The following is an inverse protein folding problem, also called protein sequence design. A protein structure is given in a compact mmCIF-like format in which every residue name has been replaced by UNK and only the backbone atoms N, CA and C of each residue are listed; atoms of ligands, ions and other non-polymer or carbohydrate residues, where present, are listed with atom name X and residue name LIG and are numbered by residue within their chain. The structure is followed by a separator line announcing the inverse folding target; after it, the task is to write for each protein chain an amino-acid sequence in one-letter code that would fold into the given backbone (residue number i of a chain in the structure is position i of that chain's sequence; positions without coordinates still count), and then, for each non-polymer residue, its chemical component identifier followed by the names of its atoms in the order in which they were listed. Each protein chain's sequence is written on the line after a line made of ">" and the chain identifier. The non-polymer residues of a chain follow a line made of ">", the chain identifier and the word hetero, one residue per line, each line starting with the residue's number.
data_IF_850837352790
#
_entry.id   IF_850837352790
#
_cell.length_a   1.000
_cell.length_b   1.000
_cell.length_c   1.000
_cell.angle_alpha   90.00
_cell.angle_beta   90.00
_cell.angle_gamma   90.00
#
_symmetry.space_group_name_H-M   'P 1'
#
loop_
_entity.id
_entity.type
_entity.pdbx_description
1 polymer ?
#
# COMPACT_ATOMS: atom_id res chain seq x y z
N UNK A 1 -4.51 48.19 -44.92
CA UNK A 1 -3.63 47.47 -43.82
C UNK A 1 -3.93 46.72 -42.84
N UNK A 2 -4.96 45.73 -43.12
CA UNK A 2 -5.29 44.70 -42.59
C UNK A 2 -4.85 43.00 -43.35
N UNK A 3 -4.24 42.83 -44.09
CA UNK A 3 -3.53 41.65 -44.78
C UNK A 3 -1.87 41.27 -43.79
N UNK A 4 -1.40 42.30 -43.11
CA UNK A 4 -0.23 41.67 -42.57
C UNK A 4 -0.40 40.83 -40.88
N UNK A 5 -1.62 41.01 -40.28
CA UNK A 5 -2.20 40.84 -38.88
C UNK A 5 -2.44 39.26 -38.67
N UNK A 6 -2.77 38.60 -39.64
CA UNK A 6 -3.26 37.67 -39.60
C UNK A 6 -2.11 35.97 -39.72
N UNK A 7 -0.83 36.78 -40.72
CA UNK A 7 0.30 35.83 -40.80
C UNK A 7 1.32 35.29 -39.70
N UNK A 8 0.95 36.23 -38.45
CA UNK A 8 1.97 36.11 -37.38
C UNK A 8 1.34 35.38 -36.42
N UNK A 9 0.10 34.72 -36.24
CA UNK A 9 -0.58 34.28 -35.41
C UNK A 9 -0.90 32.99 -35.32
N UNK A 10 -0.30 32.56 -37.07
CA UNK A 10 -0.02 31.40 -37.18
C UNK A 10 1.00 30.37 -36.86
N UNK A 11 2.37 31.29 -36.97
CA UNK A 11 3.82 30.75 -36.64
C UNK A 11 4.05 30.71 -34.56
N UNK A 12 3.33 30.87 -34.00
CA UNK A 12 3.49 31.04 -32.71
C UNK A 12 2.71 29.37 -31.48
N UNK A 13 2.36 28.64 -32.75
CA UNK A 13 1.77 27.26 -32.11
C UNK A 13 2.42 26.28 -32.13
N UNK A 14 3.77 25.96 -33.02
CA UNK A 14 4.13 25.05 -33.81
C UNK A 14 5.70 24.31 -32.63
N UNK A 15 6.00 25.13 -31.97
CA UNK A 15 7.15 24.71 -30.77
C UNK A 15 6.35 24.23 -29.09
N UNK A 16 5.84 23.86 -29.09
CA UNK A 16 5.36 23.36 -27.69
C UNK A 16 5.97 22.10 -27.96
N UNK A 17 7.10 21.44 -27.19
CA UNK A 17 7.69 20.02 -26.98
C UNK A 17 6.30 19.02 -27.02
N UNK A 18 6.32 18.53 -27.83
CA UNK A 18 5.05 17.42 -28.16
C UNK A 18 6.05 16.24 -26.41
N UNK A 19 5.40 16.19 -25.22
CA UNK A 19 5.76 15.75 -24.23
C UNK A 19 5.26 14.17 -24.51
N UNK A 20 6.66 13.70 -25.30
CA UNK A 20 6.45 12.35 -25.56
C UNK A 20 6.02 11.30 -23.94
N UNK A 21 4.71 10.71 -23.46
CA UNK A 21 4.38 10.03 -23.00
C UNK A 21 5.38 8.60 -22.51
N UNK A 22 5.94 8.58 -21.79
CA UNK A 22 7.00 7.85 -21.34
C UNK A 22 6.62 6.52 -21.09
N UNK A 23 6.59 5.24 -21.85
CA UNK A 23 5.92 4.17 -21.54
C UNK A 23 7.31 3.36 -20.51
N UNK A 24 6.50 3.05 -19.26
CA UNK A 24 7.09 2.26 -18.52
C UNK A 24 6.98 0.91 -18.59
N UNK A 25 8.42 0.62 -19.09
CA UNK A 25 9.07 -0.54 -19.46
C UNK A 25 8.44 -1.88 -18.66
N UNK A 26 8.02 -1.58 -17.44
CA UNK A 26 7.50 -3.17 -16.58
C UNK A 26 6.22 -3.24 -16.43
N UNK A 27 5.30 -2.47 -17.28
CA UNK A 27 3.60 -2.24 -17.35
C UNK A 27 3.40 -3.00 -18.45
N UNK A 28 4.27 -4.14 -19.15
CA UNK A 28 3.95 -4.85 -19.83
C UNK A 28 3.24 -5.99 -19.59
N UNK A 29 3.82 -6.74 -18.15
CA UNK A 29 2.56 -7.30 -17.37
C UNK A 29 0.91 -7.21 -17.33
N UNK A 30 1.02 -6.17 -17.42
CA UNK A 30 -0.75 -5.49 -17.10
C UNK A 30 -1.12 -5.32 -18.45
N UNK A 31 -1.92 -5.91 -18.91
CA UNK A 31 -2.43 -6.42 -20.62
C UNK A 31 -3.10 -5.07 -20.39
N UNK A 32 -3.47 -3.87 -20.11
CA UNK A 32 -4.42 -2.64 -20.32
C UNK A 32 -3.95 -2.32 -21.96
N UNK A 33 -5.47 -1.94 -22.19
CA UNK A 33 -5.45 -1.86 -23.81
C UNK A 33 -5.34 -0.30 -24.58
N UNK A 34 -4.79 0.33 -23.44
CA UNK A 34 -3.74 1.54 -23.63
C UNK A 34 -2.96 1.79 -23.07
N UNK A 35 -1.49 1.70 -23.38
CA UNK A 35 -0.56 2.00 -22.63
C UNK A 35 -0.51 3.57 -21.70
N UNK A 36 -0.88 2.69 -19.85
CA UNK A 36 -0.78 3.94 -19.29
C UNK A 36 0.27 5.33 -19.45
N UNK A 37 -0.11 6.22 -19.66
CA UNK A 37 0.73 7.66 -19.62
C UNK A 37 -0.13 8.15 -18.11
N UNK A 38 1.48 8.28 -17.33
CA UNK A 38 1.82 9.06 -16.09
C UNK A 38 2.31 9.63 -16.22
N UNK A 39 2.73 10.55 -15.22
CA UNK A 39 3.58 12.15 -14.77
C UNK A 39 4.57 10.83 -13.45
N UNK A 40 5.60 10.69 -13.85
CA UNK A 40 6.68 10.46 -12.76
C UNK A 40 6.83 11.40 -11.72
N UNK A 41 6.62 10.34 -10.46
CA UNK A 41 7.00 11.49 -8.98
C UNK A 41 8.28 11.30 -9.08
N UNK A 42 9.18 12.32 -9.12
CA UNK A 42 10.50 12.13 -8.59
C UNK A 42 10.92 11.61 -7.06
N UNK A 43 10.40 11.72 -5.86
CA UNK A 43 10.49 11.33 -4.52
C UNK A 43 10.19 9.75 -5.13
N UNK A 44 10.03 8.85 -6.19
CA UNK A 44 10.20 7.61 -6.70
C UNK A 44 11.45 7.10 -6.63
N UNK A 45 12.36 8.39 -7.21
CA UNK A 45 13.57 8.12 -7.37
C UNK A 45 14.38 7.67 -6.39
N UNK A 46 13.68 8.21 -4.93
CA UNK A 46 14.69 7.79 -4.03
C UNK A 46 14.36 6.28 -3.05
N UNK A 47 13.61 6.33 -3.87
CA UNK A 47 12.40 4.65 -2.79
C UNK A 47 13.78 3.54 -2.83
N UNK A 48 14.47 3.11 -2.06
CA UNK A 48 15.69 2.00 -2.04
C UNK A 48 14.61 0.71 -1.98
N UNK A 49 13.47 0.50 -1.48
CA UNK A 49 12.56 -0.66 -1.34
C UNK A 49 12.84 -1.21 -3.59
N UNK A 50 12.26 -0.23 -4.41
CA UNK A 50 12.15 -0.58 -5.66
C UNK A 50 13.53 -1.47 -6.53
N UNK A 51 14.61 -1.46 -5.60
CA UNK A 51 15.78 -1.62 -6.27
C UNK A 51 16.66 -2.92 -5.22
N UNK A 52 15.74 -3.19 -3.85
CA UNK A 52 16.70 -3.92 -2.53
C UNK A 52 16.34 -5.20 -3.44
N UNK A 53 17.26 -6.07 -2.62
CA UNK A 53 17.41 -7.51 -2.87
C UNK A 53 16.71 -8.06 -2.06
N UNK A 54 16.08 -9.06 -2.53
CA UNK A 54 14.99 -9.98 -1.34
C UNK A 54 15.55 -10.40 -0.31
N UNK A 55 15.34 -10.36 0.56
CA UNK A 55 16.05 -10.97 1.99
C UNK A 55 14.45 -12.27 2.24
N UNK A 56 14.61 -13.39 2.51
CA UNK A 56 14.48 -14.38 3.05
C UNK A 56 14.74 -15.17 4.71
N UNK A 57 13.70 -14.80 5.11
CA UNK A 57 13.98 -14.94 6.77
C UNK A 57 12.68 -16.52 7.37
N UNK A 58 13.24 -17.26 7.63
CA UNK A 58 12.67 -18.61 7.58
C UNK A 58 12.13 -18.41 9.20
N UNK A 59 10.87 -18.29 9.14
CA UNK A 59 10.62 -18.46 10.86
C UNK A 59 11.00 -19.72 11.28
N UNK A 60 11.28 -19.49 13.03
CA UNK A 60 11.56 -20.51 13.82
C UNK A 60 10.25 -21.06 14.26
N UNK A 61 10.12 -22.17 14.80
CA UNK A 61 8.77 -22.60 14.94
C UNK A 61 7.58 -21.91 16.19
N UNK A 62 6.62 -21.99 16.81
CA UNK A 62 5.74 -21.60 17.62
C UNK A 62 6.52 -21.73 18.90
N UNK A 63 6.88 -22.99 19.06
CA UNK A 63 7.59 -23.40 20.13
C UNK A 63 8.77 -22.25 20.86
N UNK A 64 9.91 -22.60 19.74
CA UNK A 64 10.67 -21.40 20.15
C UNK A 64 10.43 -19.76 20.38
N UNK A 65 9.52 -19.47 19.09
CA UNK A 65 9.07 -18.15 19.19
C UNK A 65 8.27 -17.81 20.35
N UNK A 66 7.54 -18.86 21.28
CA UNK A 66 6.72 -18.34 22.41
C UNK A 66 7.79 -18.31 23.35
N UNK A 67 9.44 -18.46 23.40
CA UNK A 67 10.31 -18.30 24.75
C UNK A 67 10.93 -16.61 24.31
N UNK A 68 10.55 -15.95 23.34
CA UNK A 68 11.22 -14.87 22.78
C UNK A 68 9.97 -13.80 22.92
N UNK A 69 8.89 -14.15 22.62
CA UNK A 69 7.34 -13.15 22.83
C UNK A 69 7.12 -12.54 24.30
N UNK A 70 6.59 -11.37 23.87
CA UNK A 70 6.00 -10.85 25.53
C UNK A 70 5.39 -12.15 25.87
N UNK A 71 5.76 -12.69 27.42
CA UNK A 71 4.55 -13.52 27.52
C UNK A 71 3.94 -12.68 29.06
N UNK A 72 2.59 -12.54 28.64
CA UNK A 72 1.38 -11.83 29.31
C UNK A 72 1.19 -12.38 30.75
N UNK A 73 1.26 -11.47 31.72
CA UNK A 73 1.11 -12.04 33.43
C UNK A 73 -0.76 -11.94 33.50
N UNK A 74 -1.47 -11.94 33.59
CA UNK A 74 -2.79 -11.75 33.80
C UNK A 74 -3.43 -13.04 34.91
N UNK A 75 -3.89 -12.97 35.94
CA UNK A 75 -4.27 -13.95 36.81
C UNK A 75 -5.80 -13.90 37.12
N UNK A 76 -6.26 -15.13 36.83
CA UNK A 76 -7.77 -15.50 36.89
C UNK A 76 -8.21 -15.10 35.17
N UNK A 77 -7.10 -15.00 34.21
CA UNK A 77 -7.57 -14.87 32.74
C UNK A 77 -6.75 -16.01 31.94
N UNK A 78 -7.03 -16.92 32.38
CA UNK A 78 -6.52 -18.08 31.45
C UNK A 78 -7.04 -18.27 30.16
N UNK A 79 -8.32 -17.80 29.95
CA UNK A 79 -8.78 -18.50 28.45
C UNK A 79 -8.35 -17.32 27.77
N UNK A 80 -8.09 -15.63 27.97
CA UNK A 80 -8.00 -14.72 27.19
C UNK A 80 -6.40 -15.10 27.07
N UNK A 81 -5.41 -15.49 27.59
CA UNK A 81 -4.13 -16.40 27.47
C UNK A 81 -4.12 -16.99 26.82
N UNK A 82 -4.62 -18.30 26.92
CA UNK A 82 -4.68 -19.30 25.60
C UNK A 82 -4.80 -18.50 24.28
N UNK A 83 -6.33 -17.59 24.35
CA UNK A 83 -6.42 -16.39 22.98
C UNK A 83 -5.32 -16.62 22.60
N UNK A 84 -4.42 -15.48 22.97
CA UNK A 84 -2.93 -14.71 23.02
C UNK A 84 -2.31 -15.43 22.64
N UNK A 85 -1.98 -16.57 23.01
CA UNK A 85 -1.18 -17.36 22.43
C UNK A 85 -1.68 -18.32 20.66
N UNK A 86 -2.55 -18.12 20.96
CA UNK A 86 -3.17 -18.77 20.06
C UNK A 86 -3.30 -17.65 18.47
N UNK A 87 -3.33 -16.36 18.74
CA UNK A 87 -3.04 -15.81 17.93
C UNK A 87 -1.62 -15.30 17.50
N UNK A 88 -0.92 -15.73 17.94
CA UNK A 88 0.69 -15.65 18.15
C UNK A 88 1.21 -17.08 16.56
N UNK A 89 0.70 -18.08 17.65
CA UNK A 89 0.95 -19.28 16.67
C UNK A 89 -0.10 -18.88 15.43
N UNK A 90 -0.96 -18.71 15.25
CA UNK A 90 -1.48 -18.36 13.79
C UNK A 90 -0.50 -17.26 12.79
N UNK A 91 -0.49 -16.40 13.28
CA UNK A 91 0.29 -14.99 13.19
C UNK A 91 2.21 -15.85 12.64
N UNK A 92 2.60 -16.77 13.00
CA UNK A 92 3.81 -17.23 13.10
C UNK A 92 3.76 -18.29 11.63
N UNK A 93 2.40 -19.07 12.03
CA UNK A 93 1.89 -20.08 10.68
C UNK A 93 1.46 -19.34 9.24
N UNK A 94 1.50 -18.28 9.44
CA UNK A 94 0.95 -17.43 8.06
C UNK A 94 2.31 -16.38 7.55
N UNK A 95 3.62 -16.45 8.37
CA UNK A 95 4.60 -16.02 7.59
C UNK A 95 4.99 -16.44 6.40
N UNK A 96 5.40 -15.87 5.38
CA UNK A 96 5.98 -16.25 4.38
C UNK A 96 6.79 -15.94 3.71
N UNK A 97 8.15 -16.54 2.62
CA UNK A 97 8.76 -16.22 1.67
C UNK A 97 8.46 -15.21 0.57
N UNK A 98 9.07 -14.25 -0.17
CA UNK A 98 8.66 -13.61 -1.25
C UNK A 98 8.96 -14.91 -2.10
N UNK A 99 8.10 -14.88 -3.38
CA UNK A 99 8.01 -15.46 -4.53
C UNK A 99 9.32 -14.83 -5.19
N UNK A 100 9.76 -15.95 -6.49
CA UNK A 100 10.70 -15.77 -7.05
C UNK A 100 9.98 -14.68 -8.07
N UNK A 101 10.50 -14.05 -8.22
CA UNK A 101 10.21 -12.96 -9.32
C UNK A 101 9.06 -11.99 -9.08
N UNK A 102 8.49 -12.30 -8.15
CA UNK A 102 7.34 -11.27 -7.25
C UNK A 102 7.54 -9.47 -6.86
N UNK A 103 8.72 -9.61 -7.29
CA UNK A 103 9.53 -8.26 -6.73
C UNK A 103 9.51 -7.80 -5.08
N UNK A 104 8.67 -8.62 -4.11
CA UNK A 104 8.96 -8.92 -3.03
C UNK A 104 10.53 -8.84 -2.80
N UNK A 105 10.57 -8.03 -1.54
CA UNK A 105 11.69 -7.59 -1.15
C UNK A 105 12.22 -8.26 0.63
N UNK A 106 10.82 -8.92 1.37
CA UNK A 106 11.07 -9.42 3.01
C UNK A 106 10.08 -10.31 2.72
N UNK A 107 10.47 -11.10 3.35
CA UNK A 107 9.54 -12.36 4.44
C UNK A 107 8.87 -11.56 5.11
N UNK A 108 7.02 -11.93 5.28
CA UNK A 108 6.15 -11.16 5.54
C UNK A 108 4.82 -12.26 6.10
N UNK A 109 4.02 -11.24 6.85
CA UNK A 109 2.95 -11.68 7.61
C UNK A 109 1.77 -11.60 6.54
N UNK A 110 1.00 -12.94 6.18
CA UNK A 110 0.37 -13.04 5.47
C UNK A 110 -1.15 -12.83 6.16
N UNK A 111 -2.25 -12.07 5.80
CA UNK A 111 -3.54 -12.16 6.33
C UNK A 111 -4.26 -13.42 6.14
N UNK A 112 -3.82 -14.46 5.86
CA UNK A 112 -4.00 -15.61 5.67
C UNK A 112 -5.23 -15.99 4.92
N UNK A 113 -5.98 -14.89 4.24
CA UNK A 113 -7.23 -14.70 3.68
C UNK A 113 -6.96 -15.85 2.20
N UNK A 114 -6.21 -15.61 1.37
CA UNK A 114 -6.13 -15.74 -0.17
C UNK A 114 -4.36 -15.65 -0.73
N UNK A 115 -3.51 -15.13 0.27
CA UNK A 115 -2.47 -15.68 -0.30
C UNK A 115 -1.50 -14.02 -0.60
N UNK A 116 -2.66 -13.14 -0.76
CA UNK A 116 -2.36 -11.89 -0.96
C UNK A 116 -2.07 -10.83 -0.19
N UNK A 117 -1.04 -10.04 -0.03
CA UNK A 117 -0.91 -8.37 1.10
C UNK A 117 -1.73 -7.41 1.02
N UNK A 118 -2.88 -7.25 2.10
CA UNK A 118 -3.63 -6.08 1.92
C UNK A 118 -3.15 -5.29 2.93
N UNK A 119 -3.31 -3.96 1.84
CA UNK A 119 -2.11 -2.90 2.97
C UNK A 119 -3.28 -2.70 4.33
N UNK A 120 -4.71 -2.71 4.54
CA UNK A 120 -6.10 -2.05 5.13
C UNK A 120 -4.77 -3.07 6.68
N UNK A 121 -5.04 -4.46 6.34
CA UNK A 121 -5.05 -5.87 7.15
C UNK A 121 -3.83 -5.68 7.35
N UNK A 122 -2.72 -5.55 7.16
CA UNK A 122 -1.46 -5.61 7.24
C UNK A 122 -0.97 -4.53 8.27
N UNK A 123 -1.42 -3.19 7.92
CA UNK A 123 -1.25 -2.15 9.13
C UNK A 123 -1.56 -2.26 10.50
N UNK A 124 -3.08 -3.24 10.23
CA UNK A 124 -3.85 -3.28 12.02
C UNK A 124 -3.03 -4.98 12.21
N UNK A 125 -2.77 -5.77 11.57
CA UNK A 125 -2.05 -6.68 12.31
C UNK A 125 -0.89 -6.56 12.63
N UNK A 126 0.10 -5.49 11.71
CA UNK A 126 1.54 -4.86 12.62
C UNK A 126 0.92 -4.49 14.12
N UNK A 127 -0.20 -3.97 14.44
CA UNK A 127 -0.20 -3.37 15.62
C UNK A 127 -0.23 -4.33 16.80
N UNK A 128 -0.39 -5.23 16.91
CA UNK A 128 0.08 -6.20 17.71
C UNK A 128 1.39 -6.95 17.40
N UNK A 129 1.37 -7.52 15.95
CA UNK A 129 2.94 -8.03 15.32
C UNK A 129 4.31 -7.64 15.92
N UNK A 130 4.24 -6.28 16.12
CA UNK A 130 5.83 -5.33 15.96
C UNK A 130 5.72 -5.82 17.53
N UNK A 131 5.34 -6.50 18.17
CA UNK A 131 5.59 -6.89 19.46
C UNK A 131 6.47 -7.99 19.64
N UNK A 132 6.58 -8.58 18.95
CA UNK A 132 7.64 -9.98 18.45
C UNK A 132 8.47 -9.51 17.61
N UNK A 133 9.05 -8.04 17.54
CA UNK A 133 10.25 -7.55 16.56
C UNK A 133 11.58 -8.41 16.63
N UNK A 134 11.82 -9.18 17.98
CA UNK A 134 13.11 -9.83 18.67
C UNK A 134 12.69 -11.28 17.87
N UNK A 135 11.97 -11.85 17.45
CA UNK A 135 11.51 -12.81 16.91
C UNK A 135 11.81 -13.01 15.79
N UNK A 136 11.22 -12.11 14.42
CA UNK A 136 11.05 -11.54 13.27
C UNK A 136 10.62 -10.40 12.96
N UNK A 137 11.05 -9.54 11.95
CA UNK A 137 10.75 -8.62 11.43
C UNK A 137 9.64 -8.06 11.00
N UNK A 138 8.16 -8.45 11.46
CA UNK A 138 7.02 -8.36 11.26
C UNK A 138 7.35 -6.99 10.65
N UNK A 139 7.27 -5.51 10.62
CA UNK A 139 7.12 -4.59 10.39
C UNK A 139 7.68 -4.57 8.51
N UNK A 140 8.98 -5.38 8.40
CA UNK A 140 9.17 -5.53 7.34
C UNK A 140 8.00 -6.11 6.33
N UNK A 141 7.06 -6.61 6.65
CA UNK A 141 5.67 -7.14 5.44
C UNK A 141 5.43 -5.77 5.11
N UNK A 142 5.79 -4.15 5.24
CA UNK A 142 5.22 -3.05 4.68
C UNK A 142 5.99 -2.60 3.29
N UNK A 143 7.81 -3.48 3.56
CA UNK A 143 8.36 -3.35 2.88
C UNK A 143 8.18 -3.74 1.09
N UNK A 144 7.28 -4.64 1.43
CA UNK A 144 6.88 -5.54 0.07
C UNK A 144 5.94 -4.55 -0.78
N UNK A 145 4.90 -3.67 0.03
CA UNK A 145 3.76 -2.00 -0.46
C UNK A 145 5.07 -1.34 -1.26
N UNK A 146 6.00 -0.73 -0.85
CA UNK A 146 6.94 0.22 -0.92
C UNK A 146 8.20 -0.10 -2.08
N UNK A 147 8.08 -1.64 -2.55
CA UNK A 147 8.99 -2.09 -3.31
C UNK A 147 8.07 -2.20 -4.34
N UNK A 148 6.64 -2.29 -4.39
CA UNK A 148 5.95 -2.41 -5.43
C UNK A 148 5.45 -0.77 -5.97
N UNK A 149 5.82 0.19 -5.28
CA UNK A 149 5.26 1.94 -5.38
C UNK A 149 5.74 1.52 -7.14
N UNK A 150 4.28 1.90 -7.89
CA UNK A 150 4.82 2.98 -9.11
C UNK A 150 5.37 3.82 -9.33
N UNK A 151 6.07 4.12 -10.62
CA UNK A 151 6.79 5.53 -10.86
C UNK A 151 5.98 6.63 -11.03
N UNK A 152 4.35 6.65 -10.61
CA UNK A 152 4.10 7.81 -10.32
C UNK A 152 3.17 8.11 -8.91
N UNK A 153 4.00 7.26 -8.52
CA UNK A 153 4.06 7.07 -6.61
C UNK A 153 2.45 6.15 -6.00
N UNK A 154 1.73 5.75 -7.35
CA UNK A 154 0.84 4.31 -6.50
C UNK A 154 1.28 3.43 -6.27
N UNK A 155 0.38 2.59 -5.23
CA UNK A 155 0.56 1.13 -4.58
C UNK A 155 -0.79 1.29 -4.58
N UNK A 156 -0.86 0.04 -5.10
CA UNK A 156 -1.65 -1.15 -4.97
C UNK A 156 -2.36 -1.42 -3.50
N UNK A 157 -3.43 -1.07 -2.93
CA UNK A 157 -4.23 -1.47 -1.71
C UNK A 157 -4.22 -3.23 -1.36
N UNK A 158 -4.20 -4.00 -2.64
CA UNK A 158 -4.08 -5.73 -2.73
C UNK A 158 -3.04 -6.20 -3.77
N UNK A 159 -2.05 -6.82 -3.19
CA UNK A 159 -1.01 -7.35 -4.29
C UNK A 159 -1.20 -8.94 -3.83
N UNK A 160 -0.87 -9.55 -5.32
CA UNK A 160 -0.46 -11.17 -5.29
C UNK A 160 0.13 -11.52 -4.54
N UNK A 161 0.35 -12.99 -4.28
CA UNK A 161 2.08 -13.30 -4.07
C UNK A 161 2.83 -13.62 -5.15
N UNK A 162 2.29 -13.41 -6.35
CA UNK A 162 3.38 -13.27 -7.34
C UNK A 162 4.29 -12.05 -7.70
N UNK A 163 3.35 -10.55 -6.74
CA UNK A 163 3.62 -9.67 -7.06
C UNK A 163 2.96 -8.98 -8.04
N UNK A 164 1.68 -9.75 -8.88
CA UNK A 164 0.99 -8.36 -9.26
C UNK A 164 0.17 -7.75 -8.73
N UNK A 165 -0.39 -6.74 -8.77
CA UNK A 165 -1.53 -5.84 -8.33
C UNK A 165 -2.97 -6.59 -8.69
N UNK A 166 -3.99 -6.73 -7.36
CA UNK A 166 -5.08 -6.87 -7.90
C UNK A 166 -6.11 -6.11 -8.72
N UNK A 167 -6.11 -5.00 -8.50
CA UNK A 167 -6.94 -3.79 -9.52
C UNK A 167 -5.76 -3.14 -10.39
N UNK A 168 -6.23 -2.47 -11.45
CA UNK A 168 -5.78 -1.44 -12.10
C UNK A 168 -5.43 -0.07 -11.24
N UNK A 169 -4.79 0.72 -11.73
CA UNK A 169 -4.39 2.17 -10.97
C UNK A 169 -5.32 3.17 -10.41
N UNK A 170 -6.19 3.38 -11.92
CA UNK A 170 -7.12 4.03 -11.49
C UNK A 170 -8.47 3.30 -11.57
N UNK A 171 -8.60 2.35 -11.00
CA UNK A 171 -9.65 2.04 -10.65
C UNK A 171 -10.46 2.55 -9.34
N UNK A 172 -11.72 2.77 -9.32
CA UNK A 172 -12.00 3.22 -7.79
C UNK A 172 -11.62 2.69 -6.50
N UNK A 173 -11.58 1.11 -6.65
CA UNK A 173 -11.00 -0.07 -5.90
C UNK A 173 -9.04 0.10 -5.19
N UNK A 174 -8.77 0.30 -6.54
CA UNK A 174 -7.23 0.05 -6.81
C UNK A 174 -6.22 0.70 -5.13
N UNK A 175 -7.06 1.55 -4.40
CA UNK A 175 -6.48 2.17 -3.22
C UNK A 175 -7.63 2.35 -2.52
N UNK A 176 -7.30 2.60 -0.50
CA UNK A 176 -8.01 2.95 0.12
C UNK A 176 -7.78 3.91 1.19
N UNK A 177 -7.82 3.63 2.48
CA UNK A 177 -7.46 4.73 3.81
C UNK A 177 -5.73 4.17 3.56
N UNK A 178 -5.26 5.27 3.68
CA UNK A 178 -3.84 4.99 3.49
C UNK A 178 -3.45 5.00 5.25
N UNK A 179 -3.09 3.64 5.94
CA UNK A 179 -2.51 3.79 7.35
C UNK A 179 -1.30 3.31 7.22
N UNK A 180 -0.92 3.19 6.65
CA UNK A 180 0.77 2.96 6.45
C UNK A 180 1.89 3.84 7.41
N UNK A 181 1.03 5.38 7.06
CA UNK A 181 2.50 6.36 7.65
C UNK A 181 1.60 6.27 9.54
N UNK A 182 0.54 6.15 9.43
CA UNK A 182 -0.20 5.65 10.78
C UNK A 182 0.53 4.28 11.70
N UNK A 183 0.93 3.16 10.81
CA UNK A 183 1.34 1.95 11.29
C UNK A 183 2.88 2.57 11.76
N UNK A 184 3.92 2.66 10.68
CA UNK A 184 5.01 3.53 10.42
C UNK A 184 5.28 4.32 11.96
N UNK A 185 4.66 5.47 12.23
CA UNK A 185 4.50 5.93 13.01
C UNK A 185 4.33 5.40 14.67
N UNK A 186 3.42 4.65 14.78
CA UNK A 186 3.58 3.61 16.13
C UNK A 186 4.89 2.75 16.12
N UNK A 187 5.14 2.43 15.00
CA UNK A 187 6.46 1.67 15.34
C UNK A 187 7.72 2.42 15.53
N UNK A 188 7.76 3.32 14.90
CA UNK A 188 8.94 4.70 15.10
C UNK A 188 8.88 4.83 16.97
N UNK A 189 7.59 5.32 17.55
CA UNK A 189 7.17 5.83 18.51
C UNK A 189 7.82 4.52 19.69
N UNK A 190 7.43 3.21 19.42
CA UNK A 190 8.28 2.19 20.38
C UNK A 190 9.90 1.62 19.90
N UNK A 191 9.98 1.90 19.22
CA UNK A 191 11.86 1.26 18.86
C UNK A 191 12.63 2.50 18.15
N UNK A 192 12.40 3.67 18.27
CA UNK A 192 13.01 4.67 17.68
C UNK A 192 13.76 4.90 16.82
N UNK A 193 13.48 3.96 15.79
CA UNK A 193 14.09 3.63 14.07
C UNK A 193 14.44 4.94 13.20
N UNK A 194 14.81 6.17 13.32
CA UNK A 194 14.96 7.29 12.39
C UNK A 194 15.11 6.47 11.01
N UNK A 195 16.18 5.24 10.44
CA UNK A 195 17.01 5.20 9.74
C UNK A 195 15.90 4.07 8.79
N UNK A 196 14.50 3.71 9.56
CA UNK A 196 13.63 3.15 8.37
C UNK A 196 13.05 4.34 7.98
N UNK A 197 12.09 5.52 8.63
CA UNK A 197 11.59 6.61 9.11
C UNK A 197 11.97 7.73 7.96
N UNK A 198 13.77 7.66 7.43
CA UNK A 198 13.79 8.67 6.67
C UNK A 198 13.88 7.35 4.84
N UNK A 199 14.12 5.91 4.90
CA UNK A 199 14.05 5.59 4.17
C UNK A 199 12.18 5.36 3.85
N UNK A 200 11.66 5.75 4.48
CA UNK A 200 9.81 5.59 4.00
C UNK A 200 9.64 6.71 3.68
N UNK A 201 10.12 7.48 4.09
CA UNK A 201 9.49 8.94 4.17
C UNK A 201 9.14 8.98 2.65
N UNK A 202 10.53 9.70 1.99
CA UNK A 202 9.89 9.99 0.56
C UNK A 202 8.72 8.70 -0.41
N UNK A 203 9.06 7.34 0.04
CA UNK A 203 7.78 6.55 -0.21
C UNK A 203 6.48 6.70 -0.13
N UNK A 204 6.06 7.29 1.16
CA UNK A 204 4.44 7.98 1.76
C UNK A 204 4.52 9.33 1.45
N UNK A 205 5.08 9.46 1.12
CA UNK A 205 5.39 11.12 0.34
C UNK A 205 4.68 11.04 -1.26
N UNK A 206 5.30 9.99 -1.78
CA UNK A 206 4.82 10.12 -3.24
C UNK A 206 3.45 9.25 -3.26
N UNK A 207 3.26 8.56 -2.08
CA UNK A 207 1.77 8.03 -2.62
C UNK A 207 0.95 8.86 -1.71
N UNK A 208 1.18 9.96 -1.44
CA UNK A 208 0.15 10.53 -0.76
C UNK A 208 -0.08 11.57 -1.76
N UNK A 209 0.99 12.61 -2.67
CA UNK A 209 1.09 12.77 -3.71
C UNK A 209 0.12 12.44 -4.50
N UNK A 210 0.47 11.26 -4.91
CA UNK A 210 -0.75 10.00 -5.95
C UNK A 210 -1.99 10.41 -5.73
N UNK A 211 -2.42 10.07 -4.10
CA UNK A 211 -4.25 10.12 -3.53
C UNK A 211 -4.45 11.36 -3.91
N UNK A 212 -3.44 12.54 -3.40
CA UNK A 212 -4.17 13.46 -3.47
C UNK A 212 -4.71 14.50 -4.89
N UNK A 213 -3.51 13.79 -5.76
CA UNK A 213 -4.02 14.19 -7.47
C UNK A 213 -5.13 12.98 -7.72
N UNK A 214 -5.84 12.00 -7.71
CA UNK A 214 -6.26 11.33 -8.34
C UNK A 214 -7.85 10.92 -7.37
N UNK A 215 -7.59 11.17 -6.18
CA UNK A 215 -8.56 10.91 -4.92
C UNK A 215 -9.29 12.09 -4.40
N UNK A 216 -9.00 13.04 -4.86
CA UNK A 216 -9.61 14.23 -4.31
C UNK A 216 -10.78 14.91 -5.00
N UNK A 217 -11.65 15.58 -4.51
CA UNK A 217 -12.66 16.41 -5.01
C UNK A 217 -12.25 18.07 -5.29
N UNK A 218 -12.45 18.38 -5.57
CA UNK A 218 -12.87 20.60 -5.79
C UNK A 218 -12.22 20.80 -4.46
N UNK A 219 -13.35 20.55 -3.41
CA UNK A 219 -13.30 21.02 -2.03
C UNK A 219 -11.86 20.59 -1.27
N UNK A 220 -11.50 19.66 -1.57
CA UNK A 220 -10.14 18.81 -1.09
C UNK A 220 -10.45 17.84 -0.14
N UNK A 221 -11.69 17.27 -0.13
CA UNK A 221 -11.70 16.32 0.21
C UNK A 221 -11.50 14.65 -0.36
N UNK A 222 -10.86 13.48 0.18
CA UNK A 222 -10.55 12.39 -0.31
C UNK A 222 -11.54 11.67 -0.72
N UNK A 223 -11.95 10.92 -1.99
CA UNK A 223 -12.59 10.02 -2.10
C UNK A 223 -12.44 8.35 -1.61
N UNK A 224 -13.31 7.66 -1.93
CA UNK A 224 -13.07 6.15 -2.23
C UNK A 224 -14.16 5.16 -2.53
N UNK A 225 -14.25 4.42 -2.70
CA UNK A 225 -15.41 3.34 -3.30
C UNK A 225 -15.73 3.16 -1.80
N UNK A 226 -16.89 2.14 -2.18
CA UNK A 226 -17.30 1.43 -1.10
C UNK A 226 -16.59 -0.23 -0.62
N UNK A 227 -15.99 -0.15 -1.81
CA UNK A 227 -15.12 -1.22 -1.80
C UNK A 227 -13.39 -1.00 -1.63
N UNK A 228 -13.18 0.38 -1.75
CA UNK A 228 -11.40 0.98 -1.44
C UNK A 228 -11.63 1.23 0.12
N UNK A 229 -12.93 1.37 0.75
CA UNK A 229 -12.80 1.88 2.20
C UNK A 229 -11.91 0.49 3.56
N UNK A 230 -12.38 -0.96 2.38
CA UNK A 230 -12.00 -1.60 3.49
C UNK A 230 -12.60 -2.33 4.95
N UNK A 231 -14.52 -1.29 4.23
CA UNK A 231 -15.44 -1.57 5.48
C UNK A 231 -16.36 -2.00 4.47
N UNK A 232 -16.24 -2.79 3.71
CA UNK A 232 -17.72 -3.64 2.61
C UNK A 232 -18.86 -3.69 3.28
N UNK A 233 -19.12 -4.03 4.61
CA UNK A 233 -19.74 -4.61 4.62
C UNK A 233 -20.88 -3.11 5.80
N UNK A 234 -20.44 -2.19 5.59
CA UNK A 234 -21.49 -1.11 6.12
C UNK A 234 -22.41 -0.68 5.89
N UNK A 235 -23.61 -0.25 5.95
CA UNK A 235 -24.80 0.41 4.92
C UNK A 235 -24.40 1.55 4.95
N UNK A 236 -23.55 1.87 3.83
CA UNK A 236 -23.29 3.29 3.42
C UNK A 236 -23.84 3.86 2.45
N UNK A 237 -24.76 3.41 1.79
CA UNK A 237 -25.65 3.64 0.54
C UNK A 237 -27.03 3.01 0.71
N UNK A 238 -27.93 3.27 -0.43
CA UNK A 238 -29.31 2.79 -0.08
C UNK A 238 -29.56 1.46 -0.62
N UNK A 239 -30.09 0.70 0.39
CA UNK A 239 -30.75 -0.77 0.38
C UNK A 239 -30.78 -0.82 -0.96
N UNK A 240 -30.77 -0.17 -1.99
CA UNK A 240 -30.91 -1.32 -3.11
C UNK A 240 -29.33 -0.90 -4.06
N UNK A 241 -28.56 -0.72 -3.34
CA UNK A 241 -27.22 -0.63 -3.90
C UNK A 241 -26.95 -1.57 -3.24
N UNK A 242 -25.83 -2.33 -3.85
CA UNK A 242 -24.94 -3.37 -3.02
C UNK A 242 -23.37 -2.39 -1.89
N UNK A 243 -23.50 -1.72 -1.26
CA UNK A 243 -22.41 -1.15 -0.52
C UNK A 243 -20.71 -2.00 -0.95
N UNK A 244 -21.07 -3.12 -1.39
CA UNK A 244 -19.79 -3.60 -1.95
C UNK A 244 -19.05 -3.81 -3.23
N UNK A 245 -20.09 -3.70 -3.86
CA UNK A 245 -20.05 -3.42 -5.35
C UNK A 245 -20.51 -1.68 -5.95
N UNK A 246 -20.25 -0.81 -4.84
CA UNK A 246 -20.39 0.63 -5.47
C UNK A 246 -19.15 0.78 -5.85
N UNK A 247 -18.86 1.08 -6.89
CA UNK A 247 -17.46 1.61 -7.59
C UNK A 247 -17.80 3.70 -7.39
N UNK A 248 -19.03 4.07 -7.21
CA UNK A 248 -19.48 5.51 -6.53
C UNK A 248 -18.31 6.36 -6.12
N UNK A 249 -17.74 7.41 -6.45
CA UNK A 249 -16.64 8.03 -4.94
C UNK A 249 -17.01 8.64 -4.41
N UNK A 250 -17.59 8.34 -3.36
CA UNK A 250 -17.78 9.03 -1.82
C UNK A 250 -16.97 9.37 -1.00
N UNK A 251 -17.13 10.66 -0.13
CA UNK A 251 -16.17 11.16 0.63
C UNK A 251 -16.80 10.03 2.31
N UNK A 252 -15.70 9.59 2.63
CA UNK A 252 -15.91 8.71 3.83
C UNK A 252 -14.75 9.30 4.91
N UNK A 253 -15.63 9.28 5.85
CA UNK A 253 -14.84 9.59 7.15
C UNK A 253 -13.26 9.05 7.35
N UNK A 254 -13.04 7.55 7.11
CA UNK A 254 -12.17 6.99 7.34
C UNK A 254 -10.74 7.06 5.63
N UNK A 255 -11.33 8.21 4.66
CA UNK A 255 -10.20 8.72 4.16
C UNK A 255 -9.93 9.59 4.46
N UNK A 256 -10.48 10.32 5.41
CA UNK A 256 -10.26 12.03 5.26
C UNK A 256 -9.72 12.26 6.92
N UNK A 257 -9.67 11.42 7.96
CA UNK A 257 -9.25 11.36 9.25
C UNK A 257 -7.56 11.16 9.05
#
# INVERSE_FOLDING_TARGET
>A
MLKHILLVSLLSFSTLPLLKAQSCGNDEKYHLPYKNTYVKEPLVTENEYRVAKPETIVPKSFEEARQILPNPIWGGHDKELEMYWKAWEIAIGNIRAPQAGSGFVSSYLDTAYNGNIFMWDSSFILMFARYGTRFFPFQNTLNNFYAKQHPDGFICREIKADGADCFERYDPVSTGPNLMPWCEMVYFHQFGDTERLHKIFPVLCAYYKWLKLNHTWRNGTYWSSGWGTGMDNMPRVPSEYSPIYSHGHMIWLDTNL
#
